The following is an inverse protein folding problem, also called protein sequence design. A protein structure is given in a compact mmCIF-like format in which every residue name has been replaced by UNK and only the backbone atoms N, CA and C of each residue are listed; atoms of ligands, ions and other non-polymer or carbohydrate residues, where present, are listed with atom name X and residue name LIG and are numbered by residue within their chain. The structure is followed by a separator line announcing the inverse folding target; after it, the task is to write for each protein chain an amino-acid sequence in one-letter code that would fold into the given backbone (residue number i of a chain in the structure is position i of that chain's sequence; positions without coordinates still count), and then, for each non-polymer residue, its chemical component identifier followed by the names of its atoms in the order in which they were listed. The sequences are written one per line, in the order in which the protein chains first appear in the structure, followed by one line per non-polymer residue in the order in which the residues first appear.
data_IF_402357111316
#
_entry.id   IF_402357111316
#
_cell.length_a   1.000
_cell.length_b   1.000
_cell.length_c   1.000
_cell.angle_alpha   90.00
_cell.angle_beta   90.00
_cell.angle_gamma   90.00
#
_symmetry.space_group_name_H-M   'P 1'
#
loop_
_entity.id
_entity.type
_entity.pdbx_description
1 polymer ?
#
# COMPACT_ATOMS: atom_id res chain seq x y z
N UNK A 1 -8.44 -7.62 -8.62
CA UNK A 1 -7.00 -6.91 -9.45
C UNK A 1 -5.69 -7.44 -9.19
N UNK A 2 -4.97 -7.56 -9.75
CA UNK A 2 -3.08 -8.27 -9.63
C UNK A 2 -2.68 -7.37 -8.51
N UNK A 3 -1.48 -7.57 -8.31
CA UNK A 3 -0.69 -6.98 -6.75
C UNK A 3 -0.41 -5.82 -7.81
N UNK A 4 0.42 -5.95 -9.32
CA UNK A 4 0.53 -4.96 -10.32
C UNK A 4 -0.33 -3.84 -10.80
N UNK A 5 -1.66 -4.04 -10.73
CA UNK A 5 -2.78 -3.09 -11.11
C UNK A 5 -2.81 -2.36 -9.83
N UNK A 6 -2.55 -2.67 -8.85
CA UNK A 6 -3.07 -2.34 -7.39
C UNK A 6 -2.06 -0.99 -7.43
N UNK A 7 -0.87 -1.35 -7.92
CA UNK A 7 0.24 -0.52 -7.22
C UNK A 7 -0.03 0.84 -8.58
N UNK A 8 -0.23 -0.01 -9.60
CA UNK A 8 -0.65 1.00 -10.83
C UNK A 8 -1.57 2.12 -10.51
N UNK A 9 -2.35 1.77 -10.01
CA UNK A 9 -4.25 2.67 -9.33
C UNK A 9 -2.90 3.60 -8.65
N UNK A 10 -2.67 3.10 -7.56
CA UNK A 10 -1.80 4.10 -6.73
C UNK A 10 -0.81 4.89 -6.86
N UNK A 11 -0.27 4.44 -8.20
CA UNK A 11 0.56 5.74 -8.97
C UNK A 11 -0.02 6.41 -9.37
N UNK A 12 -1.42 6.51 -10.44
CA UNK A 12 -1.67 6.81 -10.80
C UNK A 12 -2.44 8.55 -10.13
N UNK A 13 -3.12 7.86 -8.68
CA UNK A 13 -3.66 8.99 -7.80
C UNK A 13 -2.39 9.45 -7.07
N UNK A 14 -0.96 8.91 -7.00
CA UNK A 14 -0.12 9.64 -6.40
C UNK A 14 0.21 10.89 -7.56
N UNK A 15 0.46 10.99 -8.59
CA UNK A 15 0.75 11.66 -9.76
C UNK A 15 -0.78 12.33 -10.09
N UNK A 16 -1.80 12.12 -9.77
CA UNK A 16 -3.07 12.89 -10.03
C UNK A 16 -3.10 13.12 -11.10
N UNK A 17 -3.81 12.13 -11.95
CA UNK A 17 -3.57 11.60 -13.46
C UNK A 17 -5.11 11.86 -13.52
N UNK A 18 -5.54 11.27 -12.54
CA UNK A 18 -7.06 11.55 -12.53
C UNK A 18 -7.70 12.98 -12.31
N UNK A 19 -7.12 14.10 -12.08
CA UNK A 19 -7.45 15.44 -11.82
C UNK A 19 -6.84 16.34 -12.76
N UNK A 20 -7.01 15.67 -13.93
CA UNK A 20 -6.44 16.30 -15.21
C UNK A 20 -6.97 18.21 -15.84
N UNK A 21 -8.28 17.67 -15.13
CA UNK A 21 -9.38 19.25 -15.25
C UNK A 21 -8.80 20.41 -14.34
N UNK A 22 -7.85 20.49 -13.03
CA UNK A 22 -7.09 21.29 -12.76
C UNK A 22 -6.12 21.69 -13.27
N UNK A 23 -6.09 22.95 -14.01
CA UNK A 23 -5.20 23.95 -14.95
C UNK A 23 -4.66 25.25 -14.17
N UNK A 24 -4.63 25.05 -13.41
CA UNK A 24 -3.95 26.15 -12.73
C UNK A 24 -2.50 25.68 -12.01
N UNK A 25 -1.73 26.83 -11.26
CA UNK A 25 -0.82 26.84 -10.57
C UNK A 25 0.34 25.75 -11.44
N UNK A 26 0.79 24.73 -10.22
CA UNK A 26 1.85 23.74 -10.62
C UNK A 26 0.82 22.50 -11.47
N UNK A 27 -0.48 22.62 -11.21
CA UNK A 27 -1.48 21.54 -12.08
C UNK A 27 -0.86 21.62 -13.43
N UNK A 28 -0.45 22.51 -14.15
CA UNK A 28 -0.44 23.26 -15.53
C UNK A 28 1.13 22.06 -16.05
N UNK A 29 2.11 22.07 -15.23
CA UNK A 29 3.35 21.48 -15.37
C UNK A 29 2.75 19.98 -14.72
N UNK A 30 2.40 19.20 -14.03
CA UNK A 30 1.81 17.44 -14.02
C UNK A 30 1.01 17.77 -15.61
N UNK A 31 -0.42 18.04 -15.81
CA UNK A 31 -0.81 18.18 -17.11
C UNK A 31 -0.01 18.17 -18.35
N UNK A 32 0.86 18.98 -18.69
CA UNK A 32 2.21 19.41 -19.57
C UNK A 32 2.66 17.79 -19.80
N UNK A 33 3.04 16.91 -18.60
CA UNK A 33 3.89 16.05 -18.76
C UNK A 33 3.13 14.77 -18.32
N UNK A 34 1.97 14.58 -18.30
CA UNK A 34 0.42 13.42 -18.05
C UNK A 34 0.40 12.62 -18.50
N UNK A 35 0.35 12.59 -19.63
CA UNK A 35 0.35 11.73 -21.22
C UNK A 35 1.88 10.78 -21.00
N UNK A 36 2.68 11.48 -21.13
CA UNK A 36 3.85 10.94 -20.64
C UNK A 36 4.26 9.88 -19.20
N UNK A 37 3.71 10.37 -18.35
CA UNK A 37 4.03 9.82 -16.90
C UNK A 37 2.96 8.58 -17.27
N UNK A 38 1.39 8.11 -17.69
CA UNK A 38 0.62 8.15 -17.75
C UNK A 38 0.89 6.78 -18.49
N UNK A 39 1.76 6.83 -20.08
CA UNK A 39 2.41 5.89 -20.56
C UNK A 39 3.69 5.11 -20.29
N UNK A 40 4.45 5.74 -19.16
CA UNK A 40 5.37 5.24 -18.46
C UNK A 40 4.46 4.27 -17.71
N UNK A 41 3.72 4.20 -17.18
CA UNK A 41 3.01 3.69 -15.75
C UNK A 41 2.17 2.72 -16.62
N UNK A 42 1.55 2.71 -17.61
CA UNK A 42 0.82 1.84 -18.42
C UNK A 42 1.58 0.31 -18.96
N UNK A 43 2.50 1.40 -19.91
CA UNK A 43 3.18 0.29 -20.78
C UNK A 43 4.73 0.00 -20.30
N UNK A 44 5.59 1.05 -20.08
CA UNK A 44 6.91 0.92 -20.04
C UNK A 44 7.40 0.08 -18.33
N UNK A 45 6.76 0.51 -17.61
CA UNK A 45 6.88 0.34 -15.99
C UNK A 45 7.21 -1.20 -15.80
N UNK A 46 6.25 -1.90 -16.50
CA UNK A 46 6.09 -3.14 -16.25
C UNK A 46 6.96 -4.15 -17.22
N UNK A 47 7.30 -3.50 -18.79
CA UNK A 47 8.44 -4.08 -19.19
C UNK A 47 10.19 -4.16 -18.46
N UNK A 48 10.51 -2.76 -18.33
CA UNK A 48 11.17 -2.51 -17.49
C UNK A 48 11.48 -3.27 -16.10
N UNK A 49 10.95 -3.17 -15.12
CA UNK A 49 10.79 -3.94 -13.61
C UNK A 49 10.85 -5.84 -14.19
N UNK A 50 10.07 -6.30 -15.13
CA UNK A 50 10.70 -7.27 -15.55
C UNK A 50 11.81 -7.83 -16.45
N UNK A 51 12.48 -6.88 -16.95
CA UNK A 51 13.95 -7.29 -17.80
C UNK A 51 15.11 -6.97 -16.41
N UNK A 52 14.78 -5.95 -15.47
CA UNK A 52 16.02 -6.24 -14.73
C UNK A 52 15.96 -7.18 -13.51
N UNK A 53 14.79 -7.17 -13.01
CA UNK A 53 14.67 -8.25 -12.39
C UNK A 53 15.21 -9.88 -12.71
N UNK A 54 14.63 -10.23 -14.05
CA UNK A 54 15.24 -11.20 -14.92
C UNK A 54 16.91 -10.87 -15.05
N UNK A 55 17.48 -9.64 -14.86
CA UNK A 55 18.72 -9.61 -14.92
C UNK A 55 19.31 -10.37 -13.33
N UNK A 56 18.27 -9.85 -12.33
CA UNK A 56 18.92 -9.94 -10.77
C UNK A 56 19.14 -11.39 -10.79
N UNK A 57 17.81 -11.88 -10.96
CA UNK A 57 17.60 -13.66 -10.91
C UNK A 57 18.71 -14.11 -11.86
N UNK A 58 19.39 -13.95 -12.50
CA UNK A 58 19.75 -14.39 -13.69
C UNK A 58 21.57 -14.68 -12.61
N UNK A 59 21.59 -13.39 -12.66
CA UNK A 59 22.94 -13.42 -12.04
C UNK A 59 23.33 -14.08 -10.43
N UNK A 60 21.85 -13.68 -9.50
CA UNK A 60 21.70 -14.52 -8.06
C UNK A 60 21.91 -15.66 -8.36
N UNK A 61 21.46 -16.22 -9.80
CA UNK A 61 21.43 -17.75 -9.74
C UNK A 61 22.85 -18.07 -10.11
N UNK A 62 23.96 -17.36 -10.84
CA UNK A 62 25.12 -17.64 -11.68
C UNK A 62 25.50 -17.75 -9.94
N UNK A 63 25.73 -16.61 -9.32
CA UNK A 63 26.87 -16.37 -7.49
C UNK A 63 26.42 -17.63 -6.70
N UNK A 64 25.07 -18.17 -6.98
CA UNK A 64 24.41 -19.23 -6.06
C UNK A 64 25.26 -20.97 -6.53
N UNK A 65 25.38 -20.68 -8.07
CA UNK A 65 25.67 -21.63 -8.67
C UNK A 65 27.16 -21.57 -8.76
N UNK A 66 27.74 -20.90 -8.24
CA UNK A 66 29.67 -20.38 -8.28
C UNK A 66 29.70 -21.38 -6.69
N UNK A 67 29.41 -20.55 -5.76
CA UNK A 67 29.48 -21.09 -4.31
C UNK A 67 28.60 -22.71 -4.40
N UNK A 68 27.44 -22.81 -4.59
CA UNK A 68 27.73 -24.25 -4.82
C UNK A 68 29.18 -25.44 -4.95
N UNK A 69 29.57 -25.30 -6.26
CA UNK A 69 30.58 -25.41 -7.16
C UNK A 69 31.60 -25.45 -5.80
N UNK A 70 31.51 -24.01 -5.29
CA UNK A 70 33.19 -23.97 -4.27
C UNK A 70 32.80 -25.14 -3.25
N UNK A 71 32.01 -24.90 -2.68
CA UNK A 71 31.61 -25.78 -1.44
C UNK A 71 31.50 -27.15 -2.03
N UNK A 72 30.96 -27.95 -3.01
CA UNK A 72 31.28 -28.99 -3.63
C UNK A 72 32.64 -29.54 -4.00
N UNK A 73 33.66 -28.60 -4.36
CA UNK A 73 35.24 -29.00 -4.09
C UNK A 73 35.78 -29.08 -2.52
N UNK A 74 35.45 -27.72 -1.39
CA UNK A 74 35.47 -27.83 -0.43
C UNK A 74 35.30 -29.39 0.08
N UNK A 75 34.22 -29.55 0.30
CA UNK A 75 33.92 -30.83 0.59
C UNK A 75 34.37 -32.21 0.45
N UNK A 76 34.45 -32.35 -0.84
CA UNK A 76 35.46 -33.61 -1.80
C UNK A 76 36.98 -33.16 -1.07
N UNK A 77 37.21 -32.38 -0.87
CA UNK A 77 38.78 -31.90 -0.49
C UNK A 77 39.00 -32.23 1.04
N UNK A 78 37.92 -32.31 1.84
CA UNK A 78 38.38 -32.69 2.98
C UNK A 78 37.49 -33.74 3.72
N UNK A 79 37.26 -34.78 2.68
CA UNK A 79 36.73 -36.39 2.27
C UNK A 79 35.35 -36.30 3.01
N UNK A 80 34.58 -35.34 3.31
CA UNK A 80 33.07 -35.34 3.39
C UNK A 80 32.21 -35.28 2.75
N UNK A 81 31.35 -36.33 2.78
CA UNK A 81 30.23 -36.62 1.67
C UNK A 81 29.65 -35.28 1.51
N UNK A 82 29.45 -34.74 0.62
CA UNK A 82 28.36 -33.69 -0.01
C UNK A 82 27.14 -33.47 -0.11
N UNK A 83 26.40 -34.75 0.16
CA UNK A 83 25.32 -34.93 0.48
C UNK A 83 24.78 -34.72 2.08
N UNK A 84 25.92 -34.82 2.74
CA UNK A 84 25.60 -34.67 4.40
C UNK A 84 26.04 -32.90 4.78
N UNK A 85 26.78 -32.37 3.96
CA UNK A 85 27.41 -30.89 4.59
C UNK A 85 25.46 -30.11 4.34
N UNK A 86 25.64 -29.34 5.41
CA UNK A 86 24.73 -28.37 5.46
C UNK A 86 24.81 -27.48 4.87
N UNK A 87 25.83 -26.71 4.38
CA UNK A 87 25.79 -25.77 3.46
C UNK A 87 25.62 -26.09 1.59
N UNK A 88 26.00 -27.14 1.65
CA UNK A 88 25.53 -27.91 0.44
C UNK A 88 23.89 -28.21 -0.33
N UNK A 89 23.17 -28.52 1.33
CA UNK A 89 22.14 -28.99 1.40
C UNK A 89 21.33 -27.51 1.34
N UNK A 90 21.47 -26.44 2.05
CA UNK A 90 20.81 -24.84 2.29
C UNK A 90 21.54 -24.43 0.46
N UNK A 91 22.28 -24.38 0.10
CA UNK A 91 22.93 -23.55 -1.49
C UNK A 91 21.68 -24.73 -2.95
N UNK A 92 21.58 -25.72 -2.48
CA UNK A 92 20.45 -26.54 -3.56
C UNK A 92 19.03 -26.29 -3.34
N UNK A 93 18.88 -26.05 -2.21
CA UNK A 93 17.67 -25.12 -1.58
C UNK A 93 17.44 -24.14 -2.00
N UNK A 94 18.08 -23.45 -1.82
CA UNK A 94 18.34 -22.06 -2.16
C UNK A 94 17.98 -21.83 -4.10
N UNK A 95 18.67 -22.71 -4.44
CA UNK A 95 18.56 -22.65 -6.24
C UNK A 95 17.42 -22.81 -6.79
N UNK A 96 16.76 -24.08 -5.91
CA UNK A 96 15.72 -24.44 -6.14
C UNK A 96 14.29 -23.84 -5.62
N UNK A 97 14.45 -22.82 -4.82
CA UNK A 97 13.67 -21.44 -4.50
C UNK A 97 13.65 -20.14 -5.71
N UNK A 98 15.30 -20.21 -6.10
CA UNK A 98 15.17 -18.91 -6.83
C UNK A 98 15.28 -19.20 -8.39
N UNK A 99 14.10 -19.97 -8.46
CA UNK A 99 13.46 -20.21 -9.62
C UNK A 99 12.08 -19.26 -10.21
N UNK A 100 11.65 -18.75 -8.89
CA UNK A 100 10.33 -18.12 -9.05
C UNK A 100 10.11 -16.46 -9.31
N UNK A 101 10.70 -15.70 -10.29
CA UNK A 101 11.44 -14.50 -10.42
C UNK A 101 9.91 -13.78 -10.09
N UNK A 102 8.45 -14.70 -10.35
CA UNK A 102 6.88 -13.97 -10.65
C UNK A 102 7.45 -13.79 -9.07
N UNK A 103 7.22 -14.68 -8.05
CA UNK A 103 6.90 -14.29 -6.73
C UNK A 103 7.81 -13.00 -6.25
N UNK A 104 9.04 -13.35 -5.69
CA UNK A 104 9.48 -11.93 -5.49
C UNK A 104 8.79 -10.44 -6.59
N UNK A 105 8.51 -10.62 -7.50
CA UNK A 105 7.91 -9.56 -8.57
C UNK A 105 6.48 -8.85 -7.77
N UNK A 106 5.90 -9.97 -7.16
CA UNK A 106 4.10 -9.85 -6.59
C UNK A 106 3.97 -9.32 -5.38
N UNK A 107 5.90 -9.88 -4.74
CA UNK A 107 5.77 -9.54 -3.41
C UNK A 107 6.39 -7.94 -3.38
N UNK A 108 7.18 -7.65 -3.95
CA UNK A 108 7.77 -6.02 -4.28
C UNK A 108 6.42 -5.28 -4.90
N UNK A 109 5.71 -5.87 -5.93
CA UNK A 109 4.85 -4.71 -6.22
C UNK A 109 3.82 -4.57 -4.50
N UNK A 110 3.46 -5.33 -4.06
CA UNK A 110 2.89 -5.81 -3.02
C UNK A 110 3.34 -4.82 -1.61
N UNK A 111 4.82 -4.83 -1.48
CA UNK A 111 5.44 -3.83 -0.74
C UNK A 111 5.22 -2.39 -1.24
N UNK A 112 5.64 -2.18 -2.05
CA UNK A 112 5.41 -0.76 -2.98
C UNK A 112 4.12 -0.03 -2.42
N UNK A 113 2.80 -0.88 -2.71
CA UNK A 113 1.60 -0.62 -2.92
C UNK A 113 1.20 -0.42 -1.07
N UNK A 114 1.44 -1.00 -0.61
CA UNK A 114 1.39 -1.23 0.94
C UNK A 114 2.03 0.00 1.38
N UNK A 115 3.19 0.41 1.02
CA UNK A 115 4.16 1.80 1.59
C UNK A 115 3.39 2.88 1.03
N UNK A 116 2.94 2.99 -0.39
CA UNK A 116 2.26 3.89 -0.36
C UNK A 116 0.92 4.13 -0.24
N UNK A 117 0.18 2.62 0.12
CA UNK A 117 -1.19 3.03 0.88
C UNK A 117 -0.94 3.44 1.89
N UNK A 118 0.08 3.49 2.97
CA UNK A 118 0.03 3.93 4.18
C UNK A 118 0.74 5.21 4.66
N UNK A 119 1.65 5.99 3.20
CA UNK A 119 1.80 7.28 3.72
C UNK A 119 1.51 8.34 2.75
N UNK A 120 0.99 7.62 1.66
CA UNK A 120 0.61 8.79 0.67
C UNK A 120 -0.78 9.61 0.79
N UNK A 121 -1.41 10.25 1.61
CA UNK A 121 -2.79 11.09 1.86
C UNK A 121 -3.15 12.43 0.78
N UNK A 122 -3.41 12.41 0.34
CA UNK A 122 -3.83 13.89 -0.30
C UNK A 122 -3.33 14.75 -0.90
N UNK A 123 -2.03 14.13 -1.70
CA UNK A 123 -0.72 15.14 -2.07
C UNK A 123 0.38 15.30 -1.30
N UNK A 124 0.54 14.46 -0.19
CA UNK A 124 1.71 13.93 0.58
C UNK A 124 1.98 13.22 1.61
N UNK A 125 3.21 13.33 1.55
CA UNK A 125 3.50 11.69 2.18
C UNK A 125 3.73 11.85 3.89
N UNK A 126 2.40 11.54 4.66
CA UNK A 126 2.43 11.11 6.28
C UNK A 126 1.95 10.13 6.65
N UNK A 127 2.52 9.80 7.99
CA UNK A 127 2.17 8.28 8.34
C UNK A 127 1.18 8.55 8.86
N UNK A 128 0.01 7.99 7.87
CA UNK A 128 -1.43 7.66 8.47
C UNK A 128 -1.15 6.65 9.93
N UNK A 129 -1.92 7.23 11.12
CA UNK A 129 -2.06 6.25 12.41
C UNK A 129 -3.10 5.23 12.04
N UNK A 130 -3.11 3.93 11.83
CA UNK A 130 -3.86 3.19 11.84
C UNK A 130 -4.30 2.55 13.35
N UNK A 131 -4.89 2.53 13.69
CA UNK A 131 -5.45 2.07 14.92
C UNK A 131 -6.12 0.72 14.89
N UNK A 132 -5.99 -0.43 15.99
CA UNK A 132 -6.47 -1.69 16.09
C UNK A 132 -7.99 -1.21 16.32
N UNK A 133 -8.85 -2.39 15.66
CA UNK A 133 -10.41 -2.19 16.00
C UNK A 133 -10.90 -2.13 17.26
N UNK A 134 -11.50 -1.80 18.35
CA UNK A 134 -11.65 -2.27 19.53
C UNK A 134 -10.52 -1.16 20.22
N UNK A 135 -10.25 -0.39 20.02
CA UNK A 135 -8.41 0.57 20.87
C UNK A 135 -9.19 1.74 20.56
N UNK A 136 -9.82 2.36 21.76
CA UNK A 136 -10.06 3.76 21.82
C UNK A 136 -8.66 4.46 21.51
N UNK A 137 -8.58 5.42 20.52
CA UNK A 137 -7.42 6.09 20.20
C UNK A 137 -8.62 7.83 20.26
N UNK A 138 -7.48 8.52 21.29
CA UNK A 138 -7.94 10.51 21.01
C UNK A 138 -7.45 10.86 19.69
N UNK A 139 -7.40 11.34 19.16
CA UNK A 139 -7.07 12.12 17.89
C UNK A 139 -6.06 13.30 18.47
N UNK A 140 -5.09 12.91 18.85
CA UNK A 140 -3.98 13.95 19.53
C UNK A 140 -3.23 14.64 18.87
N UNK A 141 -3.81 16.23 18.28
CA UNK A 141 -2.84 16.72 17.58
C UNK A 141 -1.78 17.42 18.15
N UNK A 142 -1.49 17.35 18.97
CA UNK A 142 -0.32 17.79 20.06
C UNK A 142 -0.59 19.21 20.73
N UNK A 143 -1.44 18.92 21.41
CA UNK A 143 -2.14 19.78 23.19
C UNK A 143 -1.99 18.94 24.15
N UNK A 144 -1.40 19.31 24.75
CA UNK A 144 -0.87 19.07 25.86
C UNK A 144 -1.78 18.55 27.05
N UNK A 145 -3.69 18.90 26.64
CA UNK A 145 -4.59 18.30 27.21
C UNK A 145 -5.78 18.41 26.15
N UNK A 146 -5.84 17.22 25.91
CA UNK A 146 -7.66 17.06 25.17
C UNK A 146 -8.67 16.89 26.15
N UNK A 147 -9.51 17.72 26.29
CA UNK A 147 -11.15 18.21 27.24
C UNK A 147 -11.94 17.27 26.54
N UNK A 148 -12.51 16.28 26.44
CA UNK A 148 -13.85 15.65 25.62
C UNK A 148 -15.12 15.63 26.34
N UNK A 149 -15.98 16.64 26.10
CA UNK A 149 -17.14 16.72 26.92
C UNK A 149 -18.23 15.73 26.32
N UNK A 150 -19.15 14.93 27.12
CA UNK A 150 -19.88 13.83 26.86
C UNK A 150 -21.17 14.18 26.03
N UNK A 151 -21.32 15.87 25.67
CA UNK A 151 -22.19 15.69 24.61
C UNK A 151 -21.02 16.41 23.34
N UNK A 152 -20.15 15.94 23.36
CA UNK A 152 -18.96 16.46 22.20
C UNK A 152 -20.08 16.63 20.35
N UNK A 153 -20.29 15.60 19.90
CA UNK A 153 -21.35 15.24 19.07
C UNK A 153 -22.98 15.37 19.43
N UNK A 154 -23.52 15.82 19.87
CA UNK A 154 -24.69 15.92 20.72
C UNK A 154 -25.09 17.28 19.71
N UNK A 155 -26.48 17.12 19.08
CA UNK A 155 -27.48 18.13 18.11
C UNK A 155 -28.34 18.50 19.38
N UNK A 156 -28.05 19.60 20.29
CA UNK A 156 -29.15 20.69 20.33
C UNK A 156 -30.07 20.93 19.42
N UNK A 157 -31.16 20.64 19.64
CA UNK A 157 -32.10 20.56 18.65
C UNK A 157 -33.55 21.51 19.83
N UNK A 158 -33.58 22.83 19.71
CA UNK A 158 -34.75 23.16 20.47
C UNK A 158 -35.72 22.78 19.79
N UNK A 159 -36.29 22.29 20.48
CA UNK A 159 -37.95 21.77 19.77
C UNK A 159 -39.43 22.92 19.72
N UNK A 160 -39.06 23.76 21.09
CA UNK A 160 -39.69 25.05 21.54
C UNK A 160 -39.53 25.94 20.14
N UNK A 161 -38.46 26.27 18.73
CA UNK A 161 -38.94 27.39 18.57
C UNK A 161 -39.87 26.72 16.89
N UNK A 162 -39.60 25.49 16.79
CA UNK A 162 -39.83 24.98 15.38
C UNK A 162 -41.51 23.79 15.62
N UNK A 163 -41.68 23.52 16.77
CA UNK A 163 -42.94 23.17 17.00
C UNK A 163 -43.78 23.64 17.83
N UNK A 164 -44.28 25.12 17.86
CA UNK A 164 -45.27 25.88 18.56
C UNK A 164 -46.44 25.74 18.10
N UNK A 165 -47.30 24.79 17.10
CA UNK A 165 -48.82 24.74 16.99
C UNK A 165 -48.41 23.59 15.92
N UNK A 166 -48.95 22.72 16.50
CA UNK A 166 -49.42 21.16 15.91
C UNK A 166 -50.18 20.33 16.01
N UNK A 167 -51.19 19.36 15.77
CA UNK A 167 -51.85 18.98 15.69
C UNK A 167 -51.95 17.71 15.33
N UNK A 168 -52.02 16.80 16.39
CA UNK A 168 -52.01 15.38 16.30
C UNK A 168 -53.43 14.64 16.45
N UNK A 169 -53.94 13.96 15.44
CA UNK A 169 -54.73 13.30 15.15
C UNK A 169 -54.66 11.96 15.08
N UNK A 170 -55.27 11.26 16.03
CA UNK A 170 -55.51 9.70 15.99
C UNK A 170 -57.17 9.21 16.11
N UNK A 171 -57.40 8.35 15.25
CA UNK A 171 -58.69 8.08 15.27
C UNK A 171 -59.84 8.97 15.55
N UNK A 172 -61.05 9.24 16.53
CA UNK A 172 -61.44 10.90 16.66
C UNK A 172 -61.11 11.78 17.09
N UNK A 173 -60.20 11.33 17.95
CA UNK A 173 -59.37 12.46 18.90
C UNK A 173 -58.25 13.32 18.07
N UNK A 174 -58.79 14.57 18.37
CA UNK A 174 -57.47 15.45 17.96
C UNK A 174 -57.16 16.53 19.23
N UNK A 175 -55.76 16.54 19.46
CA UNK A 175 -55.10 16.89 20.22
C UNK A 175 -54.21 18.13 20.01
N UNK A 176 -54.37 19.70 20.23
CA UNK A 176 -53.50 20.53 20.16
C UNK A 176 -52.78 20.70 21.18
N UNK A 177 -51.60 20.91 20.70
CA UNK A 177 -50.15 21.16 21.64
C UNK A 177 -50.27 22.77 21.05
#
# INVERSE_FOLDING_TARGET
MTAFEQLQQKLHEIFQLDKRELDFGIYRIMNLKADEIAHFIDKDLLSQVKTELAGYAAQENKDIQAELNQALKTAKNLGVDPETSHKVVELRKKLATAGSATSAEIEIYSHLYNFFKRYYCEGDFISQRRYKDGVYALPYEGEEVKLYWANADQYYIKSGENFTNYTFKVGPHTIRF
#
